data_IF_238957303489
#
_entry.id   IF_238957303489
#
_cell.length_a   1.000
_cell.length_b   1.000
_cell.length_c   1.000
_cell.angle_alpha   90.00
_cell.angle_beta   90.00
_cell.angle_gamma   90.00
#
_symmetry.space_group_name_H-M   'P 1'
#
loop_
_entity.id
_entity.type
_entity.pdbx_description
1 polymer ?
#
# COMPACT_ATOMS: atom_id res chain seq x y z
N UNK A 1 62.15 -12.94 -33.39
CA UNK A 1 61.57 -13.25 -31.56
C UNK A 1 61.53 -12.19 -30.78
N UNK A 2 61.84 -10.63 -31.30
CA UNK A 2 61.16 -9.34 -30.29
C UNK A 2 60.39 -9.02 -30.57
N UNK A 3 59.37 -9.84 -31.07
CA UNK A 3 57.70 -8.59 -31.20
C UNK A 3 56.70 -9.43 -30.45
N UNK A 4 56.85 -11.05 -29.91
CA UNK A 4 56.28 -11.87 -29.44
C UNK A 4 56.42 -11.53 -28.08
N UNK A 5 57.28 -11.11 -27.20
CA UNK A 5 57.41 -10.85 -25.87
C UNK A 5 56.28 -9.48 -25.57
N UNK A 6 56.55 -8.52 -26.52
CA UNK A 6 55.70 -7.52 -26.74
C UNK A 6 53.93 -7.79 -26.73
N UNK A 7 53.76 -8.75 -27.73
CA UNK A 7 52.17 -9.24 -27.90
C UNK A 7 51.75 -10.15 -26.50
N UNK A 8 52.76 -10.91 -26.25
CA UNK A 8 52.63 -11.59 -24.60
C UNK A 8 52.47 -10.77 -23.51
N UNK A 9 53.32 -9.60 -23.58
CA UNK A 9 52.79 -8.75 -22.16
C UNK A 9 51.64 -7.76 -22.82
N UNK A 10 51.17 -7.17 -24.14
CA UNK A 10 49.79 -6.68 -23.99
C UNK A 10 48.24 -7.45 -24.04
N UNK A 11 48.81 -9.03 -23.91
CA UNK A 11 47.24 -10.04 -24.35
C UNK A 11 47.31 -9.81 -22.88
N UNK A 12 48.74 -10.25 -21.58
CA UNK A 12 48.29 -10.19 -20.11
C UNK A 12 47.66 -8.71 -19.44
N UNK A 13 48.32 -7.90 -19.65
CA UNK A 13 48.04 -6.45 -19.61
C UNK A 13 46.55 -6.13 -19.84
N UNK A 14 45.86 -7.01 -20.89
CA UNK A 14 44.31 -6.56 -21.27
C UNK A 14 43.54 -7.34 -20.96
N UNK A 15 44.06 -9.01 -20.43
CA UNK A 15 43.42 -9.52 -19.29
C UNK A 15 42.96 -9.51 -18.39
N UNK A 16 44.10 -8.32 -17.59
CA UNK A 16 44.21 -7.46 -16.35
C UNK A 16 42.58 -6.61 -16.06
N UNK A 17 42.28 -6.01 -17.38
CA UNK A 17 41.32 -4.77 -17.30
C UNK A 17 39.71 -5.31 -17.51
N UNK A 18 39.54 -6.73 -17.97
CA UNK A 18 38.21 -7.03 -18.12
C UNK A 18 37.71 -8.06 -16.88
N UNK A 19 38.13 -7.80 -15.69
CA UNK A 19 37.69 -7.87 -14.38
C UNK A 19 36.50 -6.61 -14.55
N UNK A 20 35.54 -6.26 -15.32
CA UNK A 20 34.59 -5.62 -14.81
C UNK A 20 33.88 -5.94 -13.52
N UNK A 21 34.11 -5.05 -12.17
CA UNK A 21 33.39 -5.19 -11.11
C UNK A 21 32.09 -5.34 -11.42
N UNK A 22 31.21 -6.30 -11.34
CA UNK A 22 29.75 -6.12 -11.98
C UNK A 22 29.17 -5.92 -9.95
N UNK A 23 29.41 -4.90 -9.77
CA UNK A 23 28.51 -4.11 -8.20
C UNK A 23 27.30 -4.90 -8.69
N UNK A 24 26.43 -6.13 -8.16
CA UNK A 24 25.96 -6.51 -7.74
C UNK A 24 25.11 -5.17 -6.83
N UNK A 25 24.22 -4.15 -6.91
CA UNK A 25 23.37 -3.91 -5.99
C UNK A 25 22.27 -4.87 -5.25
N UNK A 26 22.66 -4.67 -3.92
CA UNK A 26 21.93 -5.99 -2.94
C UNK A 26 20.65 -5.84 -3.31
N UNK A 27 19.91 -6.56 -3.60
CA UNK A 27 18.46 -6.24 -3.59
C UNK A 27 17.96 -6.28 -2.02
N UNK A 28 17.64 -5.98 -1.08
CA UNK A 28 17.39 -5.51 0.07
C UNK A 28 16.07 -6.04 0.49
N UNK A 29 15.26 -6.91 -0.70
CA UNK A 29 13.50 -7.78 -0.54
C UNK A 29 13.27 -8.92 -0.27
N UNK A 30 13.57 -9.54 0.67
CA UNK A 30 12.87 -10.54 0.89
C UNK A 30 11.28 -11.28 0.85
N UNK A 31 11.51 -12.16 -0.15
CA UNK A 31 9.61 -12.36 -0.34
C UNK A 31 9.57 -13.56 0.61
N UNK A 32 8.82 -13.29 1.51
CA UNK A 32 8.04 -14.35 2.54
C UNK A 32 6.55 -14.62 1.72
N UNK A 33 6.57 -16.31 2.26
CA UNK A 33 4.94 -15.94 1.97
C UNK A 33 4.13 -16.82 3.49
N UNK A 34 3.33 -15.59 3.94
CA UNK A 34 2.43 -15.92 4.94
C UNK A 34 1.07 -16.33 4.37
N UNK A 35 0.32 -16.40 5.87
CA UNK A 35 -1.43 -17.09 5.76
C UNK A 35 -2.07 -15.92 6.18
N UNK A 36 -2.93 -15.69 5.48
CA UNK A 36 -4.02 -14.51 5.98
C UNK A 36 -5.25 -15.37 7.01
N UNK A 37 -5.95 -14.39 7.95
CA UNK A 37 -6.28 -14.77 8.84
C UNK A 37 -7.25 -13.65 9.21
N UNK A 38 -8.42 -14.11 8.63
CA UNK A 38 -9.53 -13.53 8.29
C UNK A 38 -10.14 -13.65 10.04
N UNK A 39 -10.17 -15.28 10.38
CA UNK A 39 -10.96 -15.65 11.36
C UNK A 39 -10.08 -15.32 12.66
N UNK A 40 -9.25 -14.74 12.53
CA UNK A 40 -8.88 -13.50 13.98
C UNK A 40 -9.69 -13.05 14.48
N UNK A 41 -10.53 -12.48 15.71
CA UNK A 41 -10.73 -11.49 16.52
C UNK A 41 -9.87 -10.83 17.29
N UNK A 42 -10.00 -9.26 16.83
CA UNK A 42 -9.34 -8.55 18.04
C UNK A 42 -9.60 -8.09 18.66
N UNK A 43 -9.57 -7.99 20.12
CA UNK A 43 -9.90 -7.22 21.12
C UNK A 43 -9.09 -6.07 21.82
N UNK A 44 -9.83 -4.93 21.88
CA UNK A 44 -9.04 -3.86 22.73
C UNK A 44 -9.73 -3.44 23.95
N UNK A 45 -9.78 -3.38 25.38
CA UNK A 45 -9.82 -3.41 26.41
C UNK A 45 -11.36 -3.92 26.82
N UNK A 46 -11.03 -5.33 26.31
CA UNK A 46 -12.22 -6.28 26.02
C UNK A 46 -13.45 -6.30 25.37
N UNK A 47 -13.14 -5.27 24.54
CA UNK A 47 -14.13 -5.16 23.13
C UNK A 47 -13.77 -5.98 22.02
N UNK A 48 -14.38 -6.12 21.86
CA UNK A 48 -14.28 -6.90 19.99
C UNK A 48 -14.38 -5.65 18.80
N UNK A 49 -12.98 -5.71 17.99
CA UNK A 49 -12.69 -4.28 17.37
C UNK A 49 -12.92 -4.95 15.82
N UNK A 50 -13.35 -4.65 14.64
CA UNK A 50 -13.60 -5.00 13.37
C UNK A 50 -12.23 -4.27 12.42
N UNK A 51 -11.51 -5.24 12.41
CA UNK A 51 -10.36 -4.95 11.24
C UNK A 51 -11.05 -4.66 9.33
N UNK A 52 -10.41 -3.76 8.69
CA UNK A 52 -10.50 -3.53 7.65
C UNK A 52 -9.90 -4.77 6.91
N UNK A 53 -8.58 -4.93 7.29
CA UNK A 53 -8.01 -5.79 7.03
C UNK A 53 -7.50 -7.11 7.62
N UNK A 54 -7.23 -8.15 7.30
CA UNK A 54 -7.27 -9.09 7.65
C UNK A 54 -5.53 -9.52 8.39
N UNK A 55 -5.77 -9.55 9.88
CA UNK A 55 -3.94 -10.12 10.15
C UNK A 55 -3.24 -11.24 9.28
N UNK A 56 -2.01 -11.27 9.37
CA UNK A 56 -1.38 -12.18 8.77
C UNK A 56 -0.90 -12.72 9.67
N UNK A 57 -0.56 -14.05 9.77
CA UNK A 57 0.26 -15.38 10.49
C UNK A 57 1.79 -15.64 9.38
N UNK A 58 2.95 -15.50 9.97
CA UNK A 58 3.71 -15.67 9.54
C UNK A 58 5.11 -15.93 10.47
N UNK A 59 5.51 -17.52 10.34
CA UNK A 59 6.97 -17.86 11.61
C UNK A 59 6.09 -18.14 12.72
N UNK A 60 4.70 -18.08 12.92
CA UNK A 60 3.98 -18.39 14.23
C UNK A 60 3.70 -17.18 15.23
N UNK A 61 4.26 -16.05 14.29
CA UNK A 61 4.10 -14.58 14.83
C UNK A 61 2.81 -14.10 14.11
N UNK A 62 1.66 -12.99 15.13
CA UNK A 62 0.49 -12.90 14.10
C UNK A 62 0.55 -11.34 14.12
N UNK A 63 0.79 -10.92 12.76
CA UNK A 63 0.85 -9.39 12.32
C UNK A 63 -0.27 -8.71 12.35
N UNK A 64 -0.89 -7.62 13.00
CA UNK A 64 -1.92 -6.92 13.05
C UNK A 64 -1.58 -5.43 11.85
N UNK A 65 -2.65 -5.55 10.84
CA UNK A 65 -2.58 -4.17 10.38
C UNK A 65 -2.33 -2.78 10.42
N UNK A 66 -1.16 -2.16 11.23
CA UNK A 66 -0.82 -1.13 11.72
C UNK A 66 -0.95 -0.06 11.84
N UNK A 67 -1.74 0.65 10.85
CA UNK A 67 -2.77 1.90 10.84
C UNK A 67 -4.04 1.76 11.37
N UNK A 68 -4.61 0.53 11.08
CA UNK A 68 -5.77 0.18 12.03
C UNK A 68 -5.83 -0.22 13.70
N UNK A 69 -4.85 -0.83 13.82
CA UNK A 69 -4.23 -0.79 14.96
C UNK A 69 -4.05 0.35 15.91
N UNK A 70 -3.39 1.43 14.85
CA UNK A 70 -2.87 2.62 15.48
C UNK A 70 -4.78 3.64 15.83
N UNK A 71 -5.20 3.35 14.44
CA UNK A 71 -6.54 4.14 14.92
C UNK A 71 -7.10 3.84 15.82
N UNK A 72 -7.38 2.83 16.44
CA UNK A 72 -8.31 2.17 17.72
C UNK A 72 -7.77 2.80 18.61
N UNK A 73 -6.24 2.49 18.66
CA UNK A 73 -5.69 3.31 20.12
C UNK A 73 -5.40 4.53 19.96
N UNK A 74 -6.09 5.10 19.00
CA UNK A 74 -6.00 6.83 18.91
C UNK A 74 -4.72 7.49 18.49
N UNK A 75 -4.47 6.91 17.72
CA UNK A 75 -3.31 7.61 16.72
C UNK A 75 -3.91 7.73 15.14
N UNK A 76 -3.27 8.93 14.65
CA UNK A 76 -2.55 8.79 12.87
C UNK A 76 -1.84 8.13 12.39
N UNK A 77 -1.57 6.87 12.20
CA UNK A 77 -0.67 6.55 11.19
C UNK A 77 -0.29 6.52 9.76
N UNK A 78 1.02 7.59 9.87
CA UNK A 78 1.17 8.54 8.54
C UNK A 78 2.32 6.87 8.03
N UNK A 79 2.70 7.28 6.37
CA UNK A 79 3.89 6.62 5.52
C UNK A 79 3.65 7.64 5.24
N UNK A 80 5.53 8.14 5.01
CA UNK A 80 6.10 9.06 3.94
C UNK A 80 7.61 8.74 3.61
N UNK A 81 8.18 8.17 2.48
CA UNK A 81 9.82 8.58 2.03
C UNK A 81 10.20 7.19 2.82
N UNK A 82 9.10 5.91 3.51
CA UNK A 82 9.96 4.90 3.86
C UNK A 82 9.77 4.94 5.05
N UNK A 83 9.43 6.13 6.01
CA UNK A 83 9.27 6.52 7.17
C UNK A 83 7.67 6.30 7.87
N UNK A 84 7.24 5.14 8.82
CA UNK A 84 6.46 5.09 9.25
C UNK A 84 6.42 6.15 10.64
N UNK A 85 4.89 7.03 10.66
CA UNK A 85 4.94 7.99 11.90
C UNK A 85 3.63 7.56 12.69
N UNK A 86 4.16 7.14 13.65
CA UNK A 86 2.45 7.42 14.56
C UNK A 86 2.29 8.60 15.39
N UNK A 87 1.35 9.48 15.09
CA UNK A 87 0.90 10.70 15.66
C UNK A 87 0.09 10.57 16.75
N UNK A 88 -0.04 11.13 17.78
CA UNK A 88 -1.42 10.75 18.63
C UNK A 88 -2.63 11.62 18.10
N UNK A 89 -3.83 11.35 17.87
CA UNK A 89 -4.87 12.52 17.59
C UNK A 89 -5.15 13.17 18.44
N UNK A 90 -4.21 14.39 18.62
CA UNK A 90 -5.32 15.02 20.12
C UNK A 90 -6.36 15.07 20.43
N UNK A 91 -6.46 14.65 21.55
CA UNK A 91 -7.97 14.63 22.00
C UNK A 91 -8.25 16.18 22.55
N UNK A 92 -8.87 16.59 21.50
CA UNK A 92 -9.76 17.94 22.17
C UNK A 92 -10.71 17.55 23.21
N UNK A 93 -10.57 17.93 24.63
CA UNK A 93 -11.70 17.08 25.27
C UNK A 93 -12.91 18.32 24.88
N UNK A 94 -13.64 18.38 24.38
CA UNK A 94 -14.89 19.27 24.59
C UNK A 94 -15.79 18.78 25.33
N UNK A 95 -16.57 19.07 26.31
CA UNK A 95 -17.47 18.70 27.56
C UNK A 95 -18.68 17.65 26.92
N UNK A 96 -19.24 16.77 26.84
CA UNK A 96 -20.07 16.12 26.59
C UNK A 96 -21.51 16.81 26.66
N UNK A 97 -22.00 17.68 25.66
CA UNK A 97 -23.39 17.67 25.65
C UNK A 97 -24.21 16.70 24.81
N UNK A 98 -25.56 16.18 25.69
CA UNK A 98 -25.90 15.22 24.83
C UNK A 98 -26.83 15.65 23.77
N UNK A 99 -26.58 15.01 22.36
CA UNK A 99 -26.90 14.99 21.28
C UNK A 99 -27.30 13.57 20.84
N UNK A 100 -28.79 13.68 21.19
CA UNK A 100 -30.16 12.42 20.95
C UNK A 100 -29.49 12.71 19.12
N UNK A 101 -29.34 10.82 18.52
CA UNK A 101 -29.51 10.96 17.05
C UNK A 101 -30.18 11.49 16.20
N UNK A 102 -29.30 11.94 15.25
CA UNK A 102 -29.34 12.15 14.15
C UNK A 102 -27.80 11.70 12.63
N UNK A 103 -28.15 10.55 11.95
CA UNK A 103 -27.45 11.06 10.48
C UNK A 103 -26.21 11.73 10.81
N UNK A 104 -25.00 11.37 10.29
CA UNK A 104 -23.93 11.19 8.98
C UNK A 104 -23.13 9.90 9.24
N UNK A 105 -23.49 9.12 8.14
CA UNK A 105 -22.35 7.78 7.44
C UNK A 105 -21.35 8.56 7.01
N UNK A 106 -19.71 8.56 7.21
CA UNK A 106 -18.48 9.11 6.95
C UNK A 106 -18.09 7.50 6.56
N UNK A 107 -18.73 7.65 4.57
CA UNK A 107 -18.72 6.58 3.85
C UNK A 107 -17.21 5.91 4.19
N UNK A 108 -16.59 4.79 4.06
CA UNK A 108 -15.09 4.23 3.81
C UNK A 108 -15.35 4.55 2.44
N UNK A 109 -16.17 4.32 1.34
CA UNK A 109 -16.36 3.78 -0.20
C UNK A 109 -16.76 5.13 -0.90
N UNK A 110 -15.83 5.78 -1.44
CA UNK A 110 -16.33 7.04 -2.17
C UNK A 110 -16.57 6.55 -3.74
N UNK A 111 -17.25 6.98 -4.59
CA UNK A 111 -17.39 6.63 -6.19
C UNK A 111 -16.84 7.49 -6.80
N UNK A 112 -16.27 6.79 -7.93
CA UNK A 112 -15.62 7.43 -9.19
C UNK A 112 -16.04 8.90 -8.87
N UNK A 113 -17.12 8.89 -9.23
CA UNK A 113 -17.33 10.39 -9.36
C UNK A 113 -17.25 11.60 -8.43
N UNK A 114 -16.91 11.24 -7.39
CA UNK A 114 -16.61 11.79 -6.27
C UNK A 114 -15.12 11.90 -5.99
N UNK A 115 -14.02 11.45 -6.75
CA UNK A 115 -13.01 11.24 -6.97
C UNK A 115 -12.57 12.76 -7.03
N UNK A 116 -12.82 13.16 -7.88
CA UNK A 116 -12.59 14.18 -9.24
C UNK A 116 -12.38 15.52 -7.90
N UNK A 117 -13.26 15.29 -7.03
CA UNK A 117 -13.32 16.22 -5.65
C UNK A 117 -11.89 16.18 -5.05
N UNK A 118 -11.29 14.98 -4.83
CA UNK A 118 -10.19 14.91 -4.15
C UNK A 118 -8.68 14.99 -4.61
N UNK A 119 -8.84 15.77 -6.56
CA UNK A 119 -7.69 15.80 -7.05
C UNK A 119 -7.45 14.48 -7.81
N UNK A 120 -8.32 13.33 -7.85
CA UNK A 120 -8.04 11.73 -8.69
C UNK A 120 -8.59 11.87 -9.52
N UNK A 121 -8.31 11.82 -10.75
CA UNK A 121 -9.08 11.32 -12.15
C UNK A 121 -8.60 9.98 -12.70
N UNK A 122 -9.86 9.62 -13.39
CA UNK A 122 -9.88 7.72 -12.87
C UNK A 122 -10.39 7.97 -14.78
N UNK A 123 -9.25 7.13 -15.51
CA UNK A 123 -9.69 6.87 -16.95
C UNK A 123 -10.21 5.64 -17.41
N UNK A 124 -11.11 5.55 -18.21
CA UNK A 124 -11.18 3.50 -18.79
C UNK A 124 -9.76 3.38 -20.11
N UNK A 125 -9.70 2.02 -19.69
CA UNK A 125 -9.18 1.56 -20.68
C UNK A 125 -9.79 0.85 -21.61
N UNK A 126 -8.82 0.05 -22.88
CA UNK A 126 -9.31 -0.42 -23.52
C UNK A 126 -10.06 -1.60 -23.18
N UNK A 127 -9.51 -2.33 -22.02
CA UNK A 127 -9.52 -3.59 -21.33
C UNK A 127 -11.18 -2.83 -20.06
N UNK A 128 -12.45 -3.29 -20.39
CA UNK A 128 -13.09 -2.89 -19.40
C UNK A 128 -12.89 -3.21 -18.17
N UNK A 129 -12.28 -4.38 -17.82
CA UNK A 129 -11.73 -4.64 -16.22
C UNK A 129 -10.47 -3.95 -15.63
N UNK A 130 -10.17 -2.82 -16.41
CA UNK A 130 -9.04 -2.37 -15.95
C UNK A 130 -9.13 -0.38 -16.16
N UNK A 131 -8.82 0.43 -15.08
CA UNK A 131 -8.36 1.45 -14.93
C UNK A 131 -7.76 2.00 -14.57
N UNK A 132 -7.50 3.50 -14.59
CA UNK A 132 -6.19 4.63 -15.07
C UNK A 132 -6.54 4.99 -13.69
N UNK A 133 -5.87 5.10 -12.38
CA UNK A 133 -6.23 6.35 -11.59
C UNK A 133 -5.02 7.36 -11.38
N UNK A 134 -5.34 8.68 -11.38
CA UNK A 134 -4.08 9.26 -11.43
C UNK A 134 -4.64 10.42 -10.99
N UNK A 135 -3.18 11.26 -9.75
CA UNK A 135 -2.87 12.56 -9.41
C UNK A 135 -1.65 12.90 -9.57
N UNK A 136 -1.77 14.33 -9.97
CA UNK A 136 -0.52 14.83 -10.92
C UNK A 136 0.06 14.03 -11.62
N UNK A 137 1.40 14.02 -11.76
CA UNK A 137 2.20 13.34 -12.41
C UNK A 137 2.26 11.55 -12.14
N UNK A 138 1.11 10.93 -11.45
CA UNK A 138 1.54 9.86 -11.25
C UNK A 138 -0.01 8.90 -11.58
N UNK A 139 0.35 8.10 -12.28
CA UNK A 139 -0.96 7.33 -12.51
C UNK A 139 -0.43 5.75 -12.25
N UNK A 140 -1.88 4.60 -11.91
CA UNK A 140 -1.36 3.73 -11.31
C UNK A 140 -2.96 2.54 -12.33
N UNK A 141 -2.57 1.52 -12.96
CA UNK A 141 -3.60 0.85 -13.73
C UNK A 141 -3.61 -0.53 -12.84
N UNK A 142 -4.70 -0.45 -12.57
CA UNK A 142 -5.67 -1.46 -11.75
C UNK A 142 -6.78 -2.14 -12.67
N UNK A 143 -6.22 -3.23 -11.96
CA UNK A 143 -7.44 -4.15 -12.96
C UNK A 143 -8.54 -4.60 -11.66
N UNK A 144 -10.29 -4.34 -12.17
CA UNK A 144 -11.32 -4.17 -10.83
C UNK A 144 -11.38 -5.58 -10.22
N UNK A 145 -11.18 -5.89 -9.24
CA UNK A 145 -11.76 -7.34 -8.45
C UNK A 145 -12.89 -7.63 -9.05
N UNK A 146 -13.61 -9.15 -8.48
CA UNK A 146 -15.01 -9.36 -8.86
C UNK A 146 -15.99 -8.56 -7.94
N UNK A 147 -17.28 -8.52 -8.68
CA UNK A 147 -18.29 -8.32 -7.66
C UNK A 147 -18.35 -8.53 -6.03
N UNK A 148 -18.08 -7.70 -5.24
CA UNK A 148 -18.69 -7.95 -3.64
C UNK A 148 -17.31 -8.29 -3.31
N UNK A 149 -15.85 -7.87 -4.14
CA UNK A 149 -14.27 -8.45 -3.54
C UNK A 149 -13.83 -7.45 -2.95
N UNK A 150 -13.32 -7.30 -2.28
CA UNK A 150 -12.05 -5.97 -2.32
C UNK A 150 -10.63 -6.34 -2.80
N UNK A 151 -10.12 -5.55 -3.74
CA UNK A 151 -9.14 -5.39 -4.50
C UNK A 151 -7.91 -4.54 -3.90
N UNK A 152 -6.81 -5.32 -3.69
CA UNK A 152 -5.49 -3.83 -3.30
C UNK A 152 -4.66 -4.27 -4.02
N UNK A 153 -4.39 -2.71 -4.23
CA UNK A 153 -2.97 -2.34 -5.28
C UNK A 153 -1.98 -1.66 -4.76
N UNK A 154 -0.76 -1.53 -5.55
CA UNK A 154 0.01 -0.91 -4.97
C UNK A 154 0.06 1.06 -4.57
N UNK A 155 0.89 1.04 -3.54
CA UNK A 155 0.19 2.68 -2.45
C UNK A 155 -0.94 2.10 -1.51
N UNK A 156 -1.36 1.03 -1.38
CA UNK A 156 -2.34 0.73 -0.25
C UNK A 156 -3.54 0.82 -0.81
N UNK A 157 -3.97 1.26 -2.09
CA UNK A 157 -5.47 1.84 -2.63
C UNK A 157 -6.32 0.25 -2.40
N UNK A 158 -7.59 0.75 -2.04
CA UNK A 158 -8.14 -0.14 -2.13
C UNK A 158 -9.65 -0.06 -3.17
N UNK A 159 -10.01 -1.10 -3.81
CA UNK A 159 -11.12 -1.01 -4.47
C UNK A 159 -12.49 -1.88 -4.44
N UNK A 160 -13.34 -1.35 -4.69
CA UNK A 160 -14.80 -2.56 -4.55
C UNK A 160 -15.79 -2.26 -5.71
N UNK A 161 -16.00 -3.21 -6.32
CA UNK A 161 -17.06 -3.01 -7.35
C UNK A 161 -18.26 -3.64 -6.60
N UNK A 162 -19.66 -2.87 -6.59
CA UNK A 162 -21.10 -2.94 -5.78
C UNK A 162 -21.81 -2.64 -6.66
N UNK A 163 -22.93 -3.36 -7.22
CA UNK A 163 -24.03 -2.92 -7.88
C UNK A 163 -23.61 -2.50 -9.52
N UNK A 164 -22.62 -3.14 -10.05
CA UNK A 164 -22.07 -2.53 -10.99
C UNK A 164 -21.40 -1.18 -11.39
N UNK A 165 -20.89 -0.94 -9.74
CA UNK A 165 -20.42 0.46 -9.62
C UNK A 165 -19.07 0.57 -8.85
N UNK A 166 -18.05 1.31 -9.10
CA UNK A 166 -17.05 0.92 -8.78
C UNK A 166 -16.38 2.34 -7.35
N UNK A 167 -15.93 1.65 -6.39
CA UNK A 167 -16.08 2.34 -5.32
C UNK A 167 -14.57 2.18 -5.05
N UNK A 168 -13.85 3.41 -4.19
CA UNK A 168 -12.57 3.46 -4.02
C UNK A 168 -12.82 3.65 -2.49
N UNK A 169 -11.89 3.18 -1.27
CA UNK A 169 -11.64 3.14 0.02
C UNK A 169 -11.21 5.10 0.00
N UNK A 170 -11.81 5.91 0.67
CA UNK A 170 -11.55 7.03 0.88
C UNK A 170 -10.17 7.15 1.14
N UNK A 171 -10.37 6.87 2.93
CA UNK A 171 -8.51 6.84 3.35
C UNK A 171 -7.32 6.17 2.55
N UNK A 172 -7.39 4.99 2.03
CA UNK A 172 -6.45 4.77 0.95
C UNK A 172 -5.83 5.49 -0.07
N UNK A 173 -7.46 6.48 -0.31
CA UNK A 173 -6.60 7.81 -1.13
C UNK A 173 -6.04 8.59 -1.10
N UNK A 174 -5.62 8.89 -0.11
CA UNK A 174 -4.59 9.63 0.71
C UNK A 174 -3.37 9.58 0.99
N UNK A 175 -3.19 8.40 0.50
CA UNK A 175 -1.29 7.78 0.41
C UNK A 175 -1.12 8.06 -1.64
N UNK A 176 -1.49 8.22 -2.54
CA UNK A 176 -1.50 8.17 -3.18
C UNK A 176 -0.97 9.42 -4.28
#
# INVERSE_FOLDING_TARGET
MKNLKAVTIAFVAGALFTISTQSFAAESFSKISAILRPDYTVKVDGKNVKLGNAPIAYNGTTYVPLREAGKILGYNVGFKSGTITLDQTEKDVEPVEPITSETATETEWVSVSDLKIKGITVAKTDDASKLIISRGDKSLTIRLPEEGEVGLYQGGISVTVKDGEVFFNSFTLESF
#
